data_IF_084367450780
#
_entry.id   IF_084367450780
#
_cell.length_a   1.000
_cell.length_b   1.000
_cell.length_c   1.000
_cell.angle_alpha   90.00
_cell.angle_beta   90.00
_cell.angle_gamma   90.00
#
_symmetry.space_group_name_H-M   'P 1'
#
loop_
_entity.id
_entity.type
_entity.pdbx_description
1 polymer ?
#
# COMPACT_ATOMS: atom_id res chain seq x y z
N UNK A 1 -14.22 -29.24 16.82
CA UNK A 1 -13.10 -28.32 17.31
C UNK A 1 -12.56 -28.29 15.93
N UNK A 2 -12.21 -26.67 15.35
CA UNK A 2 -11.19 -26.24 14.92
C UNK A 2 -9.66 -26.41 15.31
N UNK A 3 -9.01 -26.89 14.70
CA UNK A 3 -7.63 -27.66 14.49
C UNK A 3 -6.85 -25.54 14.21
N UNK A 4 -6.15 -25.26 15.48
CA UNK A 4 -5.50 -24.03 14.91
C UNK A 4 -4.29 -24.29 14.64
N UNK A 5 -3.81 -23.76 13.29
CA UNK A 5 -2.09 -24.40 12.41
C UNK A 5 -1.78 -22.86 11.95
N UNK A 6 -0.30 -23.35 12.70
CA UNK A 6 0.75 -22.08 12.36
C UNK A 6 1.89 -22.72 11.96
N UNK A 7 2.82 -21.97 10.84
CA UNK A 7 3.77 -22.43 9.76
C UNK A 7 4.80 -21.43 9.96
N UNK A 8 5.47 -21.58 10.84
CA UNK A 8 6.65 -20.57 10.37
C UNK A 8 8.33 -20.73 9.64
N UNK A 9 8.53 -20.57 8.47
CA UNK A 9 9.54 -20.57 7.68
C UNK A 9 10.81 -19.80 7.63
N UNK A 10 11.59 -19.86 8.07
CA UNK A 10 13.08 -18.86 8.72
C UNK A 10 14.30 -19.61 7.42
N UNK A 11 14.26 -17.97 6.91
CA UNK A 11 15.42 -18.61 5.35
C UNK A 11 16.59 -17.54 5.96
N UNK A 12 17.58 -18.66 5.97
CA UNK A 12 19.32 -17.72 5.70
C UNK A 12 19.12 -16.74 4.82
N UNK A 13 19.41 -15.58 4.52
CA UNK A 13 19.67 -14.58 3.36
C UNK A 13 21.38 -14.52 3.35
N UNK A 14 21.26 -13.96 2.14
CA UNK A 14 22.68 -13.51 1.52
C UNK A 14 22.64 -12.45 0.62
N UNK A 15 23.05 -10.66 1.30
CA UNK A 15 22.48 -9.42 0.96
C UNK A 15 20.64 -9.31 0.57
N UNK A 16 20.23 -9.49 1.60
CA UNK A 16 18.83 -9.84 1.74
C UNK A 16 18.12 -10.92 1.00
N UNK A 17 18.54 -11.52 0.13
CA UNK A 17 17.94 -12.58 -0.87
C UNK A 17 17.72 -13.92 0.00
N UNK A 18 16.58 -14.46 -0.09
CA UNK A 18 16.67 -16.04 0.48
C UNK A 18 17.59 -16.57 -0.26
N UNK A 19 18.02 -17.88 0.76
CA UNK A 19 18.46 -19.29 -0.15
C UNK A 19 17.15 -20.34 0.40
N UNK A 20 17.55 -21.42 -0.69
CA UNK A 20 16.80 -22.41 -0.42
C UNK A 20 16.82 -23.16 0.93
N UNK A 21 17.72 -22.65 1.64
CA UNK A 21 17.65 -23.25 2.87
C UNK A 21 16.98 -22.59 3.64
N UNK A 22 15.83 -23.18 4.51
CA UNK A 22 14.90 -23.11 5.68
C UNK A 22 14.87 -23.67 7.13
N UNK A 23 14.33 -22.90 8.13
CA UNK A 23 13.98 -23.43 9.09
C UNK A 23 12.54 -23.49 9.32
N UNK A 24 11.74 -24.86 9.28
CA UNK A 24 10.59 -25.16 9.24
C UNK A 24 10.15 -24.77 11.14
N UNK A 25 8.98 -24.09 11.12
CA UNK A 25 8.23 -23.75 13.00
C UNK A 25 6.78 -24.78 12.89
N UNK A 26 6.44 -25.25 13.03
CA UNK A 26 4.80 -25.80 13.23
C UNK A 26 4.11 -25.71 14.64
N UNK A 27 4.37 -24.59 14.99
CA UNK A 27 4.08 -24.25 16.37
C UNK A 27 4.78 -22.68 16.80
N UNK A 28 3.81 -21.98 17.44
CA UNK A 28 3.96 -20.37 18.09
C UNK A 28 3.42 -20.81 19.09
N UNK A 29 3.72 -19.62 20.32
CA UNK A 29 2.55 -19.12 21.70
C UNK A 29 1.97 -18.36 20.89
N UNK A 30 2.15 -16.84 20.25
CA UNK A 30 1.36 -15.61 19.54
C UNK A 30 2.00 -15.21 18.48
N UNK A 31 1.31 -14.97 17.32
CA UNK A 31 1.24 -14.27 16.28
C UNK A 31 0.34 -12.88 16.31
N UNK A 32 1.34 -11.52 16.47
CA UNK A 32 0.58 -10.40 16.05
C UNK A 32 1.27 -9.77 14.76
N UNK A 33 0.24 -9.24 13.64
CA UNK A 33 0.45 -8.76 12.14
C UNK A 33 -0.22 -7.38 11.98
N UNK A 34 0.29 -6.69 12.02
CA UNK A 34 -0.28 -5.52 11.41
C UNK A 34 -0.40 -5.02 9.83
N UNK A 35 -1.55 -4.61 9.40
CA UNK A 35 -0.74 -4.53 7.74
C UNK A 35 -1.67 -3.54 7.37
N UNK A 36 -1.22 -2.84 6.84
CA UNK A 36 -2.14 -0.98 5.90
C UNK A 36 -1.23 -0.81 4.84
N UNK A 37 -1.97 -0.46 3.57
CA UNK A 37 -1.78 0.43 3.02
C UNK A 37 -1.04 1.88 2.87
N UNK A 38 -1.57 2.27 3.97
CA UNK A 38 -0.88 3.58 4.63
C UNK A 38 -0.21 3.57 5.25
N UNK A 39 0.48 2.32 5.75
CA UNK A 39 1.96 2.58 6.41
C UNK A 39 2.74 2.00 5.41
N UNK A 40 3.97 2.74 5.55
CA UNK A 40 5.17 2.02 4.38
C UNK A 40 5.47 0.22 4.43
N UNK A 41 6.02 0.31 5.85
CA UNK A 41 5.84 -1.27 6.31
C UNK A 41 4.91 -2.27 6.99
N UNK A 42 4.41 -3.27 6.73
CA UNK A 42 3.61 -3.81 7.50
C UNK A 42 4.64 -4.85 9.00
N UNK A 43 3.99 -4.74 9.98
CA UNK A 43 5.21 -5.54 10.74
C UNK A 43 4.41 -6.65 11.48
N UNK A 44 5.18 -7.53 11.90
CA UNK A 44 4.71 -9.05 12.86
C UNK A 44 5.79 -9.07 13.82
N UNK A 45 5.08 -9.43 14.63
CA UNK A 45 5.71 -9.96 16.37
C UNK A 45 5.14 -11.79 16.21
N UNK A 46 6.34 -12.37 16.48
CA UNK A 46 6.07 -14.09 16.87
C UNK A 46 6.39 -13.71 18.38
N UNK A 47 5.85 -14.83 19.12
CA UNK A 47 6.58 -15.06 20.58
C UNK A 47 6.69 -16.73 20.36
N UNK A 48 7.93 -17.28 20.96
CA UNK A 48 8.43 -18.39 20.53
C UNK A 48 9.00 -18.79 22.05
N UNK A 49 9.08 -20.11 22.57
CA UNK A 49 9.77 -20.73 23.83
C UNK A 49 11.21 -20.50 23.52
N UNK A 50 11.97 -20.07 24.40
CA UNK A 50 13.59 -20.01 23.93
C UNK A 50 14.32 -21.18 23.28
N UNK A 51 14.10 -21.84 23.55
CA UNK A 51 13.98 -23.28 23.08
C UNK A 51 13.27 -23.80 21.64
N UNK A 52 13.56 -23.99 20.81
CA UNK A 52 13.37 -24.02 19.47
C UNK A 52 13.63 -25.42 18.83
N UNK A 53 13.06 -26.45 18.11
CA UNK A 53 13.24 -27.64 17.06
C UNK A 53 12.49 -27.58 16.25
N UNK A 54 13.53 -27.98 15.34
CA UNK A 54 12.51 -28.03 13.96
C UNK A 54 12.27 -29.51 13.72
N UNK A 55 12.52 -30.48 13.93
CA UNK A 55 11.87 -31.52 13.39
C UNK A 55 10.58 -31.84 14.87
N UNK A 56 9.51 -31.63 14.16
CA UNK A 56 8.56 -32.06 15.01
C UNK A 56 7.17 -33.25 15.24
N UNK A 57 7.78 -34.00 13.97
CA UNK A 57 7.34 -34.92 13.27
C UNK A 57 7.36 -36.23 14.99
N UNK A 58 5.97 -35.99 15.36
CA UNK A 58 5.73 -36.91 16.36
C UNK A 58 6.04 -36.41 17.79
N UNK A 59 5.26 -34.94 18.11
CA UNK A 59 5.77 -33.92 19.35
C UNK A 59 5.43 -34.86 20.30
N UNK A 60 6.29 -35.24 20.84
CA UNK A 60 6.80 -35.77 21.91
C UNK A 60 7.10 -34.84 23.58
N UNK A 61 6.16 -34.52 24.43
CA UNK A 61 6.67 -33.74 25.67
C UNK A 61 7.85 -34.49 26.41
N UNK A 62 8.01 -35.76 25.90
CA UNK A 62 9.68 -36.60 26.51
C UNK A 62 10.85 -35.53 25.78
N UNK A 63 10.84 -35.30 24.63
CA UNK A 63 11.92 -34.20 24.12
C UNK A 63 12.63 -33.04 24.79
N UNK A 64 11.55 -32.65 25.81
CA UNK A 64 12.16 -31.91 26.56
C UNK A 64 13.38 -32.36 27.79
N UNK A 65 13.09 -33.88 27.90
CA UNK A 65 13.88 -34.37 28.42
C UNK A 65 14.83 -35.48 28.36
N UNK A 66 15.04 -35.34 26.74
CA UNK A 66 15.79 -36.41 26.42
C UNK A 66 16.88 -35.91 25.07
N UNK A 67 16.58 -34.73 24.64
CA UNK A 67 17.81 -34.02 23.54
C UNK A 67 19.39 -34.13 23.64
N UNK A 68 19.54 -35.63 23.38
CA UNK A 68 20.85 -35.57 23.11
C UNK A 68 21.47 -34.71 22.31
N UNK A 69 21.88 -33.67 22.14
CA UNK A 69 22.61 -32.63 21.13
C UNK A 69 23.18 -31.57 21.79
N UNK A 70 23.85 -30.31 21.03
CA UNK A 70 24.24 -29.24 21.37
C UNK A 70 23.34 -28.90 21.71
N UNK A 71 22.66 -28.07 23.08
CA UNK A 71 21.42 -27.27 22.68
C UNK A 71 21.27 -25.86 22.08
N UNK A 72 20.39 -26.03 20.94
CA UNK A 72 20.00 -25.11 20.23
C UNK A 72 19.20 -24.00 20.44
N UNK A 73 19.77 -23.13 20.69
CA UNK A 73 19.09 -21.64 20.82
C UNK A 73 17.58 -20.83 20.01
N UNK A 74 17.23 -20.22 20.00
CA UNK A 74 16.19 -19.38 19.34
C UNK A 74 17.23 -18.56 18.14
N UNK A 75 18.38 -18.48 18.70
CA UNK A 75 19.60 -16.74 18.16
C UNK A 75 20.24 -17.94 17.17
N UNK A 76 19.95 -19.53 16.90
CA UNK A 76 20.57 -20.36 16.01
C UNK A 76 20.11 -20.18 14.78
N UNK A 77 18.05 -19.73 14.66
CA UNK A 77 17.25 -20.18 13.90
C UNK A 77 17.12 -18.84 13.64
N UNK A 78 16.50 -17.73 14.14
CA UNK A 78 16.09 -16.39 14.16
C UNK A 78 16.82 -15.44 14.23
N UNK A 79 17.57 -14.89 13.36
CA UNK A 79 19.03 -13.98 13.07
C UNK A 79 18.52 -12.34 12.27
N UNK A 80 18.98 -11.71 12.98
CA UNK A 80 18.95 -10.18 12.10
C UNK A 80 19.08 -10.49 10.63
N UNK A 81 18.01 -10.06 9.86
CA UNK A 81 18.09 -9.71 8.50
C UNK A 81 17.54 -11.26 7.79
N UNK A 82 17.59 -12.34 8.60
CA UNK A 82 16.82 -13.72 7.90
C UNK A 82 15.20 -13.38 7.00
N UNK A 83 15.21 -14.14 6.25
CA UNK A 83 13.44 -13.68 5.64
C UNK A 83 12.72 -14.88 6.28
N UNK A 84 11.31 -14.21 6.58
CA UNK A 84 10.38 -15.01 7.22
C UNK A 84 9.30 -15.39 6.30
N UNK A 85 8.45 -16.29 6.44
CA UNK A 85 7.09 -16.12 6.17
C UNK A 85 6.12 -17.03 7.32
N UNK A 86 5.25 -16.28 7.39
CA UNK A 86 4.00 -16.72 8.60
C UNK A 86 3.01 -17.36 7.49
N UNK A 87 2.75 -18.35 7.79
CA UNK A 87 1.62 -18.75 7.56
C UNK A 87 0.03 -19.80 8.67
N UNK A 88 -1.09 -18.84 8.03
CA UNK A 88 -1.60 -19.53 9.91
C UNK A 88 -3.40 -19.55 8.76
N UNK A 89 -3.94 -20.51 10.07
CA UNK A 89 -5.22 -21.30 9.15
C UNK A 89 -5.94 -22.11 10.28
N UNK A 90 -6.80 -22.99 9.50
CA UNK A 90 -7.52 -24.02 10.48
C UNK A 90 -7.74 -25.17 9.60
N UNK A 91 -7.36 -26.38 10.65
CA UNK A 91 -7.35 -27.99 10.21
C UNK A 91 -6.41 -28.13 9.05
N UNK A 92 -5.28 -27.29 9.08
CA UNK A 92 -4.05 -27.85 8.11
C UNK A 92 -4.37 -26.99 6.01
N UNK A 93 -5.23 -25.83 6.83
CA UNK A 93 -5.86 -24.95 5.51
C UNK A 93 -4.88 -23.72 5.72
N UNK A 94 -3.79 -23.65 5.06
CA UNK A 94 -2.47 -22.55 5.92
C UNK A 94 -2.88 -21.16 4.49
N UNK A 95 -2.91 -19.84 5.26
CA UNK A 95 -2.70 -18.76 4.47
C UNK A 95 -1.77 -18.07 4.81
N UNK A 96 -1.48 -17.37 3.55
CA UNK A 96 0.47 -16.82 3.79
C UNK A 96 -0.12 -15.22 4.20
N UNK A 97 0.19 -15.29 5.84
CA UNK A 97 -0.58 -14.24 6.46
C UNK A 97 0.66 -12.99 6.53
N UNK A 98 1.93 -13.39 6.66
CA UNK A 98 3.32 -12.80 6.49
C UNK A 98 4.22 -13.29 5.74
N UNK A 99 4.87 -11.76 5.01
CA UNK A 99 6.38 -12.36 4.72
C UNK A 99 6.87 -11.11 4.52
N UNK A 100 8.52 -11.13 5.12
CA UNK A 100 9.37 -9.99 5.80
C UNK A 100 10.83 -10.47 6.17
N UNK A 101 11.51 -9.87 7.19
CA UNK A 101 12.56 -9.63 7.13
C UNK A 101 12.65 -9.63 9.35
N UNK A 102 13.75 -10.38 9.69
CA UNK A 102 13.34 -10.21 10.89
C UNK A 102 14.48 -9.34 11.38
N UNK A 103 13.91 -8.05 12.42
CA UNK A 103 14.68 -6.88 12.46
C UNK A 103 14.82 -6.73 14.32
N UNK A 104 14.58 -7.77 14.75
CA UNK A 104 15.29 -7.83 16.40
C UNK A 104 14.73 -9.40 16.67
N UNK A 105 15.85 -9.70 17.91
CA UNK A 105 15.03 -10.73 18.48
C UNK A 105 15.55 -10.65 19.97
N UNK A 106 14.51 -10.54 20.56
CA UNK A 106 14.63 -10.56 22.55
C UNK A 106 14.57 -11.75 23.09
N UNK A 107 15.15 -12.25 24.35
CA UNK A 107 15.23 -13.25 24.57
C UNK A 107 14.53 -12.73 26.29
N UNK A 108 13.69 -12.96 27.09
CA UNK A 108 13.73 -12.62 28.88
C UNK A 108 13.19 -14.12 29.12
N UNK A 109 11.46 -14.28 29.27
CA UNK A 109 10.46 -15.34 29.63
C UNK A 109 10.76 -16.33 28.26
N UNK A 110 9.85 -15.35 27.22
CA UNK A 110 9.76 -16.07 26.01
C UNK A 110 10.56 -15.40 25.11
N UNK A 111 11.05 -15.71 23.62
CA UNK A 111 11.35 -15.10 22.43
C UNK A 111 10.52 -14.17 21.76
N UNK A 112 10.45 -13.54 21.45
CA UNK A 112 10.10 -11.94 21.01
C UNK A 112 10.86 -12.10 19.37
N UNK A 113 10.40 -12.33 18.66
CA UNK A 113 10.72 -11.79 17.46
C UNK A 113 10.11 -11.02 16.63
N UNK A 114 11.00 -9.25 16.21
CA UNK A 114 9.99 -8.55 15.55
C UNK A 114 10.41 -8.74 13.86
N UNK A 115 9.60 -8.17 13.27
CA UNK A 115 9.54 -8.67 11.77
C UNK A 115 9.44 -7.36 11.15
N UNK A 116 9.19 -6.80 9.79
CA UNK A 116 9.19 -6.20 9.31
C UNK A 116 8.67 -6.56 7.89
N UNK A 117 7.98 -6.53 6.70
CA UNK A 117 7.87 -7.01 5.52
C UNK A 117 8.66 -6.99 4.56
N UNK A 118 8.70 -7.15 3.82
CA UNK A 118 9.46 -7.10 2.49
C UNK A 118 10.44 -5.52 1.72
N UNK A 119 9.02 -4.33 2.28
CA UNK A 119 9.82 -3.44 2.07
C UNK A 119 11.14 -2.79 3.14
N UNK A 120 11.18 -3.53 4.12
CA UNK A 120 12.37 -3.52 5.01
C UNK A 120 13.74 -3.31 3.91
N UNK A 121 13.98 -4.58 3.15
CA UNK A 121 15.29 -4.21 2.11
C UNK A 121 15.36 -2.81 1.25
N UNK A 122 14.29 -2.31 1.49
CA UNK A 122 14.37 -0.98 0.73
C UNK A 122 14.65 0.29 1.71
N UNK A 123 15.13 -0.02 2.72
CA UNK A 123 15.69 0.87 3.90
C UNK A 123 17.47 0.65 4.37
N UNK A 124 17.36 -0.68 3.48
CA UNK A 124 19.22 -0.80 3.51
C UNK A 124 19.39 -0.41 1.84
N UNK A 125 18.70 0.01 0.82
CA UNK A 125 19.08 0.42 -0.25
C UNK A 125 19.09 1.61 -1.10
N UNK A 126 20.50 2.60 -1.10
CA UNK A 126 20.08 3.73 -1.45
C UNK A 126 19.61 4.29 -3.15
N UNK A 127 18.93 5.23 -3.11
CA UNK A 127 18.11 5.39 -4.23
C UNK A 127 18.70 6.02 -5.25
N UNK A 128 20.08 6.21 -4.88
CA UNK A 128 21.27 6.85 -5.72
C UNK A 128 22.53 6.01 -5.13
N UNK A 129 22.89 6.10 -6.54
CA UNK A 129 24.39 5.06 -6.14
C UNK A 129 25.60 6.21 -5.91
N UNK A 130 26.55 5.91 -5.01
CA UNK A 130 27.48 7.01 -4.31
C UNK A 130 29.10 7.06 -5.71
N UNK A 131 29.00 6.43 -6.64
CA UNK A 131 30.00 6.28 -7.62
C UNK A 131 29.24 6.73 -9.10
N UNK A 132 29.54 7.20 -9.85
CA UNK A 132 28.94 7.30 -11.31
C UNK A 132 28.34 8.28 -11.59
N UNK A 133 27.73 9.27 -10.45
CA UNK A 133 27.09 10.95 -10.58
C UNK A 133 26.88 11.06 -11.77
N UNK A 134 25.82 11.14 -12.12
CA UNK A 134 25.79 12.01 -13.52
C UNK A 134 26.32 11.47 -14.80
N UNK A 135 26.50 10.11 -14.72
CA UNK A 135 26.72 9.04 -16.30
C UNK A 135 26.29 9.01 -17.14
N UNK A 136 26.61 9.51 -18.32
CA UNK A 136 25.94 9.55 -19.33
C UNK A 136 24.71 7.69 -19.71
N UNK A 137 25.23 6.56 -18.86
CA UNK A 137 25.42 5.62 -18.64
C UNK A 137 23.94 5.46 -17.71
N UNK A 138 23.84 6.27 -16.80
CA UNK A 138 22.68 6.17 -15.95
C UNK A 138 22.41 7.86 -15.39
N UNK A 139 21.57 8.25 -16.37
CA UNK A 139 20.21 9.41 -16.05
C UNK A 139 19.78 10.12 -15.46
N UNK A 140 19.28 8.75 -14.36
CA UNK A 140 18.73 8.80 -12.98
C UNK A 140 19.50 8.79 -11.66
N UNK A 141 20.56 8.33 -11.89
CA UNK A 141 22.10 8.51 -11.15
C UNK A 141 22.40 9.92 -10.47
N UNK A 142 21.38 10.89 -10.73
CA UNK A 142 21.80 11.97 -10.46
C UNK A 142 21.85 12.53 -8.91
N UNK A 143 22.51 13.10 -8.65
CA UNK A 143 23.45 12.91 -6.85
C UNK A 143 23.15 14.36 -7.03
N UNK A 144 22.65 14.93 -6.09
CA UNK A 144 22.50 16.16 -5.56
C UNK A 144 23.79 17.33 -5.44
N UNK A 145 24.53 17.80 -6.40
CA UNK A 145 25.92 18.37 -6.20
C UNK A 145 25.49 19.79 -4.87
N UNK A 146 24.65 20.11 -5.14
CA UNK A 146 24.18 21.14 -3.78
C UNK A 146 22.43 20.53 -3.74
N UNK A 147 22.18 20.70 -2.51
CA UNK A 147 20.47 20.61 -2.27
C UNK A 147 19.64 20.57 -2.68
N UNK A 148 20.04 21.87 -3.68
CA UNK A 148 19.09 22.45 -5.00
C UNK A 148 18.98 21.52 -6.39
N UNK A 149 19.92 20.54 -6.31
CA UNK A 149 19.80 19.61 -7.81
C UNK A 149 18.78 17.97 -7.85
N UNK A 150 17.88 18.96 -8.63
CA UNK A 150 16.50 17.85 -8.44
C UNK A 150 16.86 16.41 -9.59
N UNK A 151 15.99 15.30 -9.65
CA UNK A 151 15.75 14.60 -10.17
C UNK A 151 14.71 15.21 -11.22
N UNK A 152 15.09 15.89 -11.93
CA UNK A 152 14.20 16.45 -13.70
C UNK A 152 12.89 15.54 -13.76
N UNK A 153 12.23 15.58 -14.24
CA UNK A 153 10.87 14.78 -15.12
C UNK A 153 10.77 13.25 -14.24
N UNK A 154 10.97 13.50 -12.80
CA UNK A 154 10.89 11.85 -11.96
C UNK A 154 9.57 11.25 -12.81
N UNK A 155 9.80 10.31 -12.75
CA UNK A 155 8.59 9.52 -12.99
C UNK A 155 9.22 8.03 -12.27
N UNK A 156 7.95 7.18 -11.37
CA UNK A 156 7.84 6.75 -10.00
C UNK A 156 8.41 5.37 -11.11
N UNK A 157 7.52 5.17 -11.98
CA UNK A 157 7.90 3.81 -12.97
C UNK A 157 9.80 3.58 -13.29
N UNK A 158 9.74 4.46 -14.28
CA UNK A 158 11.07 4.79 -14.81
C UNK A 158 12.43 4.48 -13.87
N UNK A 159 12.09 4.98 -12.76
CA UNK A 159 13.09 4.90 -11.62
C UNK A 159 13.34 3.92 -10.84
N UNK A 160 11.81 3.67 -10.32
CA UNK A 160 11.85 2.16 -9.35
C UNK A 160 12.43 1.29 -10.19
N UNK A 161 11.77 0.81 -11.14
CA UNK A 161 11.70 -0.41 -12.19
C UNK A 161 13.61 -0.42 -12.72
N UNK A 162 14.06 0.23 -12.83
CA UNK A 162 15.14 0.35 -13.03
C UNK A 162 15.97 0.22 -11.58
N UNK A 163 15.69 0.93 -10.72
CA UNK A 163 16.78 0.62 -8.95
C UNK A 163 16.34 -1.00 -8.24
N UNK A 164 15.09 -1.15 -8.49
CA UNK A 164 15.48 -2.17 -8.20
C UNK A 164 15.43 -3.69 -9.06
N UNK A 165 15.97 -3.66 -10.21
CA UNK A 165 16.14 -4.68 -11.13
C UNK A 165 17.67 -5.03 -11.08
N UNK A 166 18.42 -4.17 -10.45
CA UNK A 166 19.84 -4.14 -10.22
C UNK A 166 19.71 -4.67 -9.14
N UNK A 167 18.62 -4.62 -8.02
CA UNK A 167 18.87 -5.64 -6.89
C UNK A 167 18.64 -7.62 -6.95
N UNK A 168 18.37 -7.81 -8.04
CA UNK A 168 17.60 -8.75 -8.18
C UNK A 168 16.44 -9.56 -7.11
N UNK A 169 16.09 -9.02 -6.85
CA UNK A 169 14.99 -9.47 -5.76
C UNK A 169 13.55 -10.00 -6.96
N UNK A 170 12.98 -10.84 -5.79
CA UNK A 170 11.68 -12.15 -6.79
C UNK A 170 10.64 -11.34 -6.20
N UNK A 171 10.22 -10.49 -6.83
CA UNK A 171 8.94 -9.79 -7.06
C UNK A 171 8.87 -8.88 -8.05
N UNK A 172 7.77 -8.38 -8.23
CA UNK A 172 7.05 -7.64 -9.35
C UNK A 172 7.19 -6.25 -8.89
N UNK A 173 7.47 -5.43 -9.87
CA UNK A 173 6.75 -4.08 -9.52
C UNK A 173 5.75 -3.20 -10.66
N UNK A 174 5.35 -2.97 -10.06
CA UNK A 174 3.44 -2.25 -10.91
C UNK A 174 3.39 -0.65 -9.37
N UNK A 175 4.25 0.03 -10.71
CA UNK A 175 4.71 1.37 -10.35
C UNK A 175 3.73 2.45 -11.16
N UNK A 176 3.14 3.95 -10.65
CA UNK A 176 2.60 4.25 -11.41
C UNK A 176 3.50 5.40 -12.20
N UNK A 177 2.82 5.04 -13.74
CA UNK A 177 3.54 5.77 -15.02
C UNK A 177 2.99 7.19 -14.80
N UNK A 178 3.58 8.39 -14.20
CA UNK A 178 3.26 9.54 -14.41
C UNK A 178 4.35 10.40 -14.04
N UNK A 179 4.62 11.79 -14.59
CA UNK A 179 5.69 12.43 -14.58
C UNK A 179 5.32 13.22 -13.53
N UNK A 180 6.18 13.53 -12.38
CA UNK A 180 5.99 14.01 -11.07
C UNK A 180 6.73 15.58 -11.27
N UNK A 181 7.27 15.97 -11.99
CA UNK A 181 8.08 16.67 -12.15
C UNK A 181 9.94 16.31 -11.68
N UNK A 182 10.00 17.48 -10.78
CA UNK A 182 11.09 17.29 -10.39
C UNK A 182 11.06 17.26 -8.77
N UNK A 183 12.05 16.07 -8.20
CA UNK A 183 12.23 15.99 -6.86
C UNK A 183 13.63 15.38 -6.18
N UNK A 184 13.37 16.25 -4.92
CA UNK A 184 14.99 16.46 -4.69
C UNK A 184 15.37 14.89 -3.93
N UNK A 185 16.07 14.21 -4.19
CA UNK A 185 16.60 12.70 -3.75
C UNK A 185 18.19 13.38 -3.30
N UNK A 186 18.54 12.99 -2.43
CA UNK A 186 20.10 12.81 -1.61
C UNK A 186 20.88 12.05 -2.00
N UNK A 187 21.94 12.07 -1.47
CA UNK A 187 23.12 10.69 -1.57
C UNK A 187 22.77 9.79 -0.13
N UNK A 188 22.37 9.98 0.37
CA UNK A 188 21.80 9.30 2.19
C UNK A 188 20.68 8.75 2.22
N UNK A 189 19.50 9.30 0.64
CA UNK A 189 18.02 8.74 0.77
C UNK A 189 18.18 7.48 0.58
N UNK A 190 17.60 6.45 0.98
CA UNK A 190 17.62 4.62 0.85
C UNK A 190 15.85 4.99 -0.05
N UNK A 191 15.69 4.15 -1.11
CA UNK A 191 14.37 3.75 -1.81
C UNK A 191 13.18 4.11 -0.66
N UNK A 192 13.39 3.47 0.47
CA UNK A 192 12.43 3.65 1.22
C UNK A 192 11.48 5.20 1.93
N UNK A 193 13.02 5.91 2.16
CA UNK A 193 13.26 7.49 2.24
C UNK A 193 12.13 8.16 1.14
N UNK A 194 12.78 7.66 -0.16
CA UNK A 194 12.13 8.06 -1.67
C UNK A 194 10.56 7.83 -1.43
N UNK A 195 10.11 6.54 -1.07
CA UNK A 195 9.13 6.13 -0.63
C UNK A 195 7.99 6.76 -0.25
N UNK A 196 8.01 7.73 1.16
CA UNK A 196 7.74 8.27 2.18
C UNK A 196 7.87 9.77 1.77
N UNK A 197 8.67 10.13 0.86
CA UNK A 197 8.31 11.28 0.23
C UNK A 197 7.32 11.59 -1.05
N UNK A 198 6.92 10.25 -1.65
CA UNK A 198 6.07 10.23 -2.63
C UNK A 198 4.55 10.06 -2.00
N UNK A 199 4.70 9.35 -0.83
CA UNK A 199 3.20 9.40 0.08
C UNK A 199 2.79 10.92 0.43
N UNK A 200 4.20 12.01 1.38
CA UNK A 200 2.67 13.04 1.19
C UNK A 200 2.63 13.62 -0.14
N UNK A 201 3.06 13.27 -1.16
CA UNK A 201 2.21 13.82 -2.38
C UNK A 201 1.23 12.80 -2.48
N UNK A 202 0.76 12.09 -2.24
CA UNK A 202 -0.34 11.18 -2.25
C UNK A 202 0.10 9.67 -2.91
N UNK A 203 0.79 9.52 -2.95
CA UNK A 203 1.82 7.73 -3.77
C UNK A 203 2.11 7.49 -2.79
N UNK A 204 1.31 6.56 -2.82
CA UNK A 204 1.65 5.35 -0.89
C UNK A 204 2.19 4.14 -2.26
N UNK A 205 3.06 3.57 -1.11
CA UNK A 205 4.34 2.23 -2.35
C UNK A 205 4.12 1.05 -1.23
N UNK A 206 3.27 0.21 -1.54
CA UNK A 206 2.88 -1.32 -0.19
C UNK A 206 3.04 -2.68 -1.16
N UNK A 207 3.56 -3.77 -0.14
CA UNK A 207 3.58 -5.12 -0.95
C UNK A 207 2.01 -5.36 -1.43
N UNK A 208 1.57 -6.27 -2.32
CA UNK A 208 0.34 -6.73 -2.40
C UNK A 208 1.04 -8.01 -2.41
N UNK A 209 0.33 -9.16 -1.62
CA UNK A 209 0.46 -10.26 -1.53
C UNK A 209 0.05 -11.30 -2.83
N UNK A 210 0.46 -11.65 -4.23
CA UNK A 210 -0.21 -12.37 -5.14
C UNK A 210 -0.08 -13.70 -5.05
N UNK A 211 -0.52 -14.86 -5.77
CA UNK A 211 -0.46 -16.17 -5.58
C UNK A 211 1.14 -16.24 -5.98
N UNK A 212 1.34 -15.93 -7.22
CA UNK A 212 2.82 -16.26 -7.68
C UNK A 212 3.77 -15.15 -7.06
N UNK A 213 4.00 -14.48 -6.25
CA UNK A 213 4.56 -13.77 -6.09
C UNK A 213 4.32 -12.51 -5.04
N UNK A 214 5.07 -11.94 -4.41
CA UNK A 214 4.42 -10.28 -4.16
C UNK A 214 4.68 -9.35 -4.83
N UNK A 215 4.04 -8.31 -5.32
CA UNK A 215 3.94 -7.28 -6.12
C UNK A 215 4.19 -5.76 -4.94
N UNK A 216 5.16 -5.63 -5.65
CA UNK A 216 5.64 -3.87 -4.89
C UNK A 216 4.97 -2.82 -5.93
N UNK A 217 3.64 -2.31 -4.86
CA UNK A 217 2.62 -1.59 -5.57
C UNK A 217 3.22 -0.70 -5.25
N UNK A 218 3.50 0.77 -6.47
CA UNK A 218 3.20 2.64 -5.98
C UNK A 218 2.54 2.87 -6.83
N UNK A 219 1.08 3.36 -5.95
CA UNK A 219 0.24 4.17 -6.51
C UNK A 219 0.14 5.44 -6.32
N UNK A 220 -1.03 5.89 -6.83
CA UNK A 220 -1.87 7.37 -6.29
C UNK A 220 -3.32 6.77 -6.28
N UNK A 221 -3.73 5.31 -6.33
CA UNK A 221 -5.09 4.95 -5.94
C UNK A 221 -4.97 3.90 -5.14
N UNK A 222 -5.14 3.27 -4.13
CA UNK A 222 -4.28 2.37 -3.31
C UNK A 222 -6.12 1.66 -3.36
N UNK A 223 -6.94 2.48 -2.99
CA UNK A 223 -8.34 2.50 -2.63
C UNK A 223 -8.97 1.73 -4.40
N UNK A 224 -8.58 1.76 -5.01
CA UNK A 224 -8.99 0.93 -6.35
C UNK A 224 -10.47 2.18 -7.18
N UNK A 225 -10.38 3.31 -6.73
CA UNK A 225 -11.51 3.98 -7.62
C UNK A 225 -11.30 3.67 -8.83
N UNK A 226 -13.04 3.71 -9.27
CA UNK A 226 -13.15 3.61 -10.76
C UNK A 226 -13.35 4.96 -11.20
N UNK A 227 -13.16 4.61 -12.40
CA UNK A 227 -13.43 6.45 -13.32
C UNK A 227 -14.86 6.78 -13.29
N UNK A 228 -15.59 5.61 -12.97
CA UNK A 228 -17.18 5.89 -12.93
C UNK A 228 -17.23 6.71 -11.80
N UNK A 229 -16.84 6.72 -10.44
CA UNK A 229 -16.76 7.10 -9.20
C UNK A 229 -15.99 8.22 -9.18
N UNK A 230 -14.46 8.40 -10.23
CA UNK A 230 -14.24 9.28 -10.56
C UNK A 230 -14.85 10.69 -10.90
N UNK A 231 -15.95 10.31 -11.99
CA UNK A 231 -16.40 11.24 -12.87
C UNK A 231 -17.86 11.25 -11.85
N UNK A 232 -18.49 10.50 -11.30
CA UNK A 232 -20.00 10.82 -10.27
C UNK A 232 -19.32 11.79 -9.07
N UNK A 233 -17.99 11.74 -8.72
CA UNK A 233 -17.88 12.55 -7.50
C UNK A 233 -17.41 13.91 -7.94
N UNK A 234 -16.73 13.84 -9.50
CA UNK A 234 -16.64 15.07 -10.14
C UNK A 234 -17.74 16.14 -10.61
N UNK A 235 -18.84 15.57 -10.83
CA UNK A 235 -19.83 16.16 -11.59
C UNK A 235 -20.68 16.55 -10.26
N UNK A 236 -20.06 16.12 -9.06
CA UNK A 236 -21.47 16.96 -7.48
C UNK A 236 -20.48 17.63 -7.24
N UNK A 237 -18.88 17.92 -7.62
CA UNK A 237 -18.16 18.60 -6.71
C UNK A 237 -17.63 19.68 -7.66
N UNK A 238 -18.18 19.57 -8.79
CA UNK A 238 -17.25 20.53 -9.86
C UNK A 238 -17.89 22.15 -9.09
N UNK A 239 -17.01 22.70 -8.98
CA UNK A 239 -16.68 24.19 -8.60
C UNK A 239 -16.34 24.83 -9.74
N UNK A 240 -16.85 25.86 -10.30
CA UNK A 240 -16.54 26.75 -11.73
C UNK A 240 -15.24 27.35 -11.55
N UNK A 241 -14.30 26.37 -12.03
CA UNK A 241 -12.89 27.07 -12.15
C UNK A 241 -13.31 28.11 -13.53
N UNK A 242 -12.06 29.00 -13.35
CA UNK A 242 -11.66 30.30 -14.36
C UNK A 242 -12.14 29.51 -15.82
N UNK A 243 -11.98 28.05 -15.83
CA UNK A 243 -11.98 27.84 -16.89
C UNK A 243 -13.23 27.08 -17.72
N UNK A 244 -14.18 27.04 -16.70
CA UNK A 244 -15.37 26.15 -16.53
C UNK A 244 -16.25 26.13 -18.12
N UNK A 245 -16.34 25.02 -18.79
CA UNK A 245 -17.56 25.03 -19.11
C UNK A 245 -17.96 23.63 -19.95
N UNK A 246 -18.65 23.36 -21.01
CA UNK A 246 -18.82 22.09 -21.69
C UNK A 246 -17.81 21.13 -22.03
N UNK A 247 -16.65 22.32 -22.83
CA UNK A 247 -15.16 21.74 -23.62
C UNK A 247 -14.32 21.37 -22.25
N UNK A 248 -14.49 21.46 -21.50
CA UNK A 248 -13.57 20.81 -20.10
C UNK A 248 -14.47 19.40 -19.54
N UNK A 249 -15.89 19.53 -19.34
CA UNK A 249 -16.27 18.20 -19.00
C UNK A 249 -16.32 17.09 -20.09
N UNK A 250 -16.30 17.56 -21.36
CA UNK A 250 -15.44 16.88 -22.65
C UNK A 250 -14.44 15.86 -22.46
N UNK A 251 -13.50 16.91 -21.80
CA UNK A 251 -12.26 16.34 -22.16
C UNK A 251 -11.81 15.68 -20.52
N UNK A 252 -12.36 15.76 -19.66
CA UNK A 252 -12.25 15.21 -18.34
C UNK A 252 -13.09 13.52 -19.17
N UNK A 253 -14.53 13.55 -19.26
CA UNK A 253 -14.79 11.97 -19.51
C UNK A 253 -13.84 11.42 -21.01
N UNK A 254 -13.20 12.41 -21.82
CA UNK A 254 -12.21 11.75 -22.42
C UNK A 254 -10.76 10.83 -21.75
N UNK A 255 -10.56 11.78 -20.82
CA UNK A 255 -9.53 11.44 -19.72
C UNK A 255 -9.85 10.07 -19.26
N UNK A 256 -11.25 10.53 -18.47
CA UNK A 256 -11.60 9.09 -17.74
C UNK A 256 -11.75 7.32 -18.91
N UNK A 257 -12.08 8.03 -19.83
CA UNK A 257 -12.18 6.21 -20.41
C UNK A 257 -10.85 5.79 -20.98
N UNK A 258 -9.75 6.70 -20.62
CA UNK A 258 -8.64 6.19 -21.54
C UNK A 258 -8.03 5.97 -20.15
N UNK A 259 -8.19 6.42 -18.57
CA UNK A 259 -8.23 6.04 -17.47
C UNK A 259 -8.69 4.63 -16.87
N UNK A 260 -10.27 4.53 -17.46
CA UNK A 260 -10.61 3.29 -17.23
C UNK A 260 -10.39 2.30 -17.76
N UNK A 261 -9.64 2.48 -19.18
CA UNK A 261 -9.06 1.15 -19.73
C UNK A 261 -7.46 1.01 -19.62
N UNK A 262 -6.62 1.95 -18.53
CA UNK A 262 -5.18 1.37 -17.50
C UNK A 262 -5.64 0.94 -16.44
N UNK A 263 -6.52 1.40 -15.53
CA UNK A 263 -7.53 1.14 -14.16
C UNK A 263 -7.80 -0.32 -14.59
N UNK A 264 -8.52 -0.68 -15.43
CA UNK A 264 -8.56 -2.31 -15.77
C UNK A 264 -7.68 -3.08 -16.24
N UNK A 265 -7.09 -2.85 -16.91
CA UNK A 265 -5.54 -3.27 -16.97
C UNK A 265 -5.03 -3.80 -15.99
N UNK A 266 -4.19 -2.63 -14.97
CA UNK A 266 -3.97 -2.88 -13.50
C UNK A 266 -4.87 -3.68 -12.70
N UNK A 267 -5.99 -4.22 -12.86
CA UNK A 267 -7.06 -4.88 -11.86
C UNK A 267 -7.27 -6.03 -12.37
N UNK A 268 -6.41 -6.28 -13.68
CA UNK A 268 -6.62 -7.57 -14.38
C UNK A 268 -5.24 -8.46 -13.57
N UNK A 269 -4.67 -8.04 -12.44
CA UNK A 269 -3.74 -9.05 -12.25
C UNK A 269 -4.08 -10.46 -11.76
N UNK A 270 -4.21 -11.40 -12.32
CA UNK A 270 -4.17 -12.86 -12.35
C UNK A 270 -5.31 -13.57 -11.09
N UNK A 271 -6.04 -14.45 -11.30
CA UNK A 271 -6.96 -14.87 -10.84
C UNK A 271 -6.25 -14.98 -9.18
N UNK A 272 -6.41 -14.09 -8.32
CA UNK A 272 -6.29 -14.56 -6.84
C UNK A 272 -7.00 -15.40 -6.32
N UNK A 273 -6.48 -16.59 -5.75
CA UNK A 273 -7.26 -17.37 -5.33
C UNK A 273 -7.81 -17.02 -3.77
N UNK A 274 -7.36 -15.83 -3.22
CA UNK A 274 -7.65 -15.04 -2.68
C UNK A 274 -8.56 -13.86 -3.12
N UNK A 275 -10.12 -14.10 -3.06
CA UNK A 275 -10.62 -13.15 -3.90
C UNK A 275 -10.73 -11.57 -3.52
N UNK A 276 -10.31 -10.62 -3.63
CA UNK A 276 -10.16 -9.21 -3.53
C UNK A 276 -11.70 -8.78 -3.05
N UNK A 277 -12.72 -9.68 -3.00
CA UNK A 277 -14.06 -9.14 -1.83
C UNK A 277 -14.49 -10.34 -1.32
N UNK A 278 -14.55 -10.28 -0.08
CA UNK A 278 -15.47 -11.27 0.92
C UNK A 278 -16.34 -10.93 1.29
N UNK A 279 -17.03 -11.61 1.97
CA UNK A 279 -18.13 -11.48 2.68
C UNK A 279 -18.20 -11.54 4.28
N UNK A 280 -18.72 -10.79 4.83
CA UNK A 280 -19.30 -11.07 6.42
C UNK A 280 -20.91 -10.81 6.97
N UNK A 281 -21.33 -11.59 7.42
CA UNK A 281 -22.56 -10.91 8.00
C UNK A 281 -22.14 -11.22 9.54
N UNK A 282 -22.96 -10.07 9.76
CA UNK A 282 -23.33 -9.63 11.13
C UNK A 282 -24.21 -10.78 11.95
N UNK A 283 -23.43 -11.20 13.49
CA UNK A 283 -23.92 -11.91 14.06
C UNK A 283 -23.70 -13.40 13.68
N UNK A 284 -22.65 -13.53 12.56
CA UNK A 284 -22.66 -15.49 12.44
C UNK A 284 -21.01 -14.78 11.97
N UNK A 285 -20.01 -14.03 10.99
CA UNK A 285 -18.94 -13.92 10.87
C UNK A 285 -18.09 -12.89 11.78
N UNK A 286 -19.05 -11.64 12.33
CA UNK A 286 -18.63 -10.58 13.61
C UNK A 286 -18.92 -10.87 14.74
N UNK A 287 -17.75 -10.89 15.72
CA UNK A 287 -17.91 -11.15 16.92
C UNK A 287 -17.79 -9.85 17.54
N UNK A 288 -17.43 -8.97 17.22
CA UNK A 288 -16.83 -7.27 17.77
C UNK A 288 -17.24 -6.12 17.08
N UNK A 289 -18.33 -5.18 16.94
CA UNK A 289 -18.49 -4.19 15.57
C UNK A 289 -18.29 -2.88 16.28
N UNK A 290 -17.47 -2.01 16.36
CA UNK A 290 -17.17 -0.69 16.27
C UNK A 290 -16.94 0.21 14.93
N UNK A 291 -18.26 0.03 13.87
CA UNK A 291 -18.42 0.53 12.91
C UNK A 291 -19.15 1.61 13.33
N UNK A 292 -18.55 3.01 12.30
CA UNK A 292 -19.62 4.16 13.15
C UNK A 292 -19.78 4.73 11.83
N UNK A 293 -20.72 5.22 11.20
CA UNK A 293 -21.49 5.64 9.84
C UNK A 293 -20.57 7.40 9.48
N UNK A 294 -19.82 7.28 8.08
CA UNK A 294 -19.51 8.61 8.20
C UNK A 294 -20.23 8.95 6.62
N UNK A 295 -20.49 9.99 6.63
CA UNK A 295 -21.16 10.59 5.26
C UNK A 295 -20.66 12.06 5.01
N UNK A 296 -20.09 12.03 3.37
CA UNK A 296 -19.50 12.55 2.64
C UNK A 296 -20.12 14.60 3.11
N UNK A 297 -21.22 14.48 3.34
CA UNK A 297 -21.34 15.73 3.51
C UNK A 297 -20.98 16.29 5.16
N UNK A 298 -20.34 15.89 5.75
CA UNK A 298 -20.32 16.12 7.05
C UNK A 298 -19.06 17.66 7.22
N UNK A 299 -18.03 17.64 5.89
CA UNK A 299 -17.16 18.15 6.13
C UNK A 299 -17.32 18.94 4.88
N UNK A 300 -17.72 20.66 5.03
CA UNK A 300 -17.29 21.71 3.72
C UNK A 300 -16.09 21.80 3.37
N UNK A 301 -15.59 20.90 2.45
CA UNK A 301 -14.03 21.10 1.74
C UNK A 301 -13.58 21.34 0.72
N UNK A 302 -12.70 21.75 0.15
CA UNK A 302 -12.47 21.84 -1.20
C UNK A 302 -10.78 21.54 -1.00
N UNK A 303 -10.40 21.00 -2.26
CA UNK A 303 -9.09 20.60 -2.80
C UNK A 303 -8.04 21.81 -4.21
N UNK A 304 -7.75 22.66 -4.20
CA UNK A 304 -6.55 23.09 -4.99
C UNK A 304 -5.48 22.58 -5.67
N UNK A 305 -5.47 22.21 -6.95
CA UNK A 305 -4.24 22.01 -7.57
C UNK A 305 -3.66 22.74 -8.89
N UNK A 306 -2.67 23.09 -8.77
CA UNK A 306 -2.06 24.63 -9.53
C UNK A 306 -0.73 23.62 -10.46
N UNK A 307 -0.54 24.08 -11.40
CA UNK A 307 0.35 23.78 -12.11
C UNK A 307 1.51 24.52 -12.48
N UNK A 308 2.57 24.74 -12.39
CA UNK A 308 3.41 25.65 -13.17
C UNK A 308 4.15 25.41 -14.00
N UNK A 309 4.60 25.85 -15.31
CA UNK A 309 5.24 25.50 -16.19
C UNK A 309 6.60 27.08 -16.49
N UNK A 310 7.34 26.71 -17.47
CA UNK A 310 8.70 27.16 -17.58
C UNK A 310 8.66 28.60 -17.53
N UNK A 311 8.15 29.18 -18.50
CA UNK A 311 7.45 30.13 -18.95
C UNK A 311 6.35 31.51 -18.32
N UNK A 312 5.58 30.84 -17.13
CA UNK A 312 4.85 31.28 -16.44
C UNK A 312 4.71 31.26 -14.98
N UNK A 313 5.24 32.13 -14.53
CA UNK A 313 4.47 32.20 -12.63
C UNK A 313 3.29 32.25 -12.14
N UNK A 314 1.91 32.08 -12.92
CA UNK A 314 0.65 32.13 -13.02
C UNK A 314 0.52 30.36 -13.34
N UNK A 315 0.14 29.87 -12.18
CA UNK A 315 -0.35 28.77 -12.51
C UNK A 315 -1.92 28.19 -13.09
N UNK A 316 -1.55 27.28 -14.24
CA UNK A 316 -3.36 26.89 -14.18
C UNK A 316 -3.62 25.94 -13.21
N UNK A 317 -5.00 26.34 -12.86
CA UNK A 317 -4.91 25.89 -11.74
C UNK A 317 -6.86 25.38 -11.73
N UNK A 318 -7.05 24.49 -10.79
CA UNK A 318 -8.39 24.13 -10.34
C UNK A 318 -8.85 23.80 -9.19
N UNK A 319 -9.99 24.18 -8.73
CA UNK A 319 -10.56 23.93 -7.51
C UNK A 319 -11.83 22.35 -7.30
N UNK A 320 -11.70 22.01 -6.73
CA UNK A 320 -12.47 20.49 -6.45
C UNK A 320 -13.08 20.19 -5.20
N UNK A 321 -14.48 20.55 -4.53
CA UNK A 321 -15.18 20.15 -3.44
C UNK A 321 -16.55 21.26 -3.56
N UNK A 322 -16.31 21.65 -2.17
CA UNK A 322 -17.59 22.47 -2.57
C UNK A 322 -17.08 23.82 -2.28
N UNK A 323 -17.72 25.19 -3.00
CA UNK A 323 -17.22 26.15 -3.35
C UNK A 323 -17.05 27.07 -2.16
N UNK A 324 -17.98 26.92 -1.16
CA UNK A 324 -17.27 27.48 0.19
C UNK A 324 -17.07 26.70 0.99
N UNK A 325 -16.42 25.55 1.15
CA UNK A 325 -15.53 24.55 1.69
C UNK A 325 -14.12 25.09 1.94
N UNK A 326 -13.73 24.38 3.61
CA UNK A 326 -12.21 24.91 3.40
C UNK A 326 -11.29 24.06 3.34
N UNK A 327 -10.51 24.90 2.15
CA UNK A 327 -9.00 24.44 1.69
C UNK A 327 -8.21 23.92 2.66
N UNK A 328 -8.36 22.39 2.35
CA UNK A 328 -7.62 21.50 2.75
C UNK A 328 -6.23 21.58 2.71
N UNK A 329 -5.86 21.57 1.31
CA UNK A 329 -5.09 21.08 0.72
C UNK A 329 -4.27 21.97 -0.61
N UNK A 330 -3.54 22.53 -0.61
CA UNK A 330 -2.93 22.81 -2.21
C UNK A 330 -2.03 22.10 -2.84
N UNK A 331 -1.85 21.07 -3.84
CA UNK A 331 -1.46 20.69 -4.50
C UNK A 331 -0.65 21.05 -5.31
N UNK A 332 1.04 21.04 -5.14
CA UNK A 332 1.76 22.25 -6.45
C UNK A 332 2.57 21.24 -7.61
N UNK A 333 1.86 21.16 -8.50
CA UNK A 333 2.96 21.04 -9.84
C UNK A 333 3.93 21.69 -10.20
N UNK A 334 4.76 20.91 -10.76
CA UNK A 334 5.83 22.09 -11.60
C UNK A 334 5.92 20.84 -13.21
N UNK A 335 6.06 22.06 -14.24
CA UNK A 335 6.38 21.23 -15.57
C UNK A 335 6.99 21.94 -16.21
N UNK A 336 8.87 22.01 -15.14
CA UNK A 336 10.21 22.91 -16.23
C UNK A 336 10.73 22.56 -17.46
N UNK A 337 9.93 21.66 -17.74
CA UNK A 337 10.40 21.56 -19.92
C UNK A 337 8.89 22.52 -20.82
N UNK A 338 7.93 22.05 -19.91
CA UNK A 338 6.77 22.86 -20.92
C UNK A 338 6.62 24.36 -21.25
N UNK A 339 6.22 24.86 -22.28
CA UNK A 339 5.93 26.38 -22.15
C UNK A 339 4.72 26.81 -22.83
N UNK A 340 4.00 27.72 -22.08
CA UNK A 340 2.56 27.73 -22.23
C UNK A 340 2.52 28.73 -23.64
N UNK A 341 1.52 28.29 -24.77
CA UNK A 341 1.32 28.94 -26.03
C UNK A 341 1.09 30.45 -25.57
N UNK A 342 1.71 31.65 -26.48
CA UNK A 342 1.73 33.03 -26.20
C UNK A 342 0.22 33.68 -26.80
N UNK A 343 -0.13 32.91 -27.98
CA UNK A 343 -1.47 33.16 -28.36
C UNK A 343 -2.60 32.60 -27.87
N UNK A 344 -3.72 33.16 -27.94
CA UNK A 344 -4.87 33.39 -27.17
C UNK A 344 -5.42 32.42 -27.35
N UNK A 345 -5.86 31.64 -28.37
CA UNK A 345 -6.27 30.68 -28.96
C UNK A 345 -5.79 29.56 -28.43
N UNK A 346 -4.43 29.40 -28.92
CA UNK A 346 -3.78 28.09 -27.97
C UNK A 346 -3.44 27.79 -26.89
N UNK A 347 -3.64 29.21 -26.08
CA UNK A 347 -3.26 29.47 -24.65
C UNK A 347 -4.73 28.85 -23.95
N UNK A 348 -5.71 29.00 -24.69
CA UNK A 348 -7.12 28.83 -23.94
C UNK A 348 -7.46 27.58 -24.73
N UNK A 349 -6.91 26.36 -25.31
CA UNK A 349 -6.89 24.93 -25.57
C UNK A 349 -5.99 24.71 -24.88
N UNK A 350 -4.27 24.76 -24.58
CA UNK A 350 -3.76 24.21 -23.63
C UNK A 350 -3.98 24.59 -22.21
N UNK A 351 -4.60 25.42 -21.78
CA UNK A 351 -4.87 25.52 -20.61
C UNK A 351 -6.34 24.96 -20.24
N UNK A 352 -7.65 24.43 -21.46
CA UNK A 352 -8.43 23.89 -21.04
C UNK A 352 -7.80 22.31 -20.75
N UNK A 353 -6.52 21.87 -21.52
CA UNK A 353 -6.43 19.97 -21.68
C UNK A 353 -5.75 20.29 -20.08
N UNK A 354 -4.56 20.99 -19.85
CA UNK A 354 -4.42 20.78 -18.24
C UNK A 354 -5.45 21.02 -17.44
N UNK A 355 -6.22 21.66 -17.59
CA UNK A 355 -7.19 21.62 -16.64
C UNK A 355 -8.18 20.39 -16.31
N UNK A 356 -8.36 19.41 -17.29
CA UNK A 356 -9.12 18.46 -17.54
C UNK A 356 -8.26 17.69 -17.09
N UNK A 357 -7.18 17.43 -17.01
CA UNK A 357 -6.10 16.52 -15.58
C UNK A 357 -5.88 16.79 -15.01
N UNK A 358 -5.71 18.16 -14.14
CA UNK A 358 -5.71 18.68 -13.17
C UNK A 358 -7.38 17.78 -12.13
N UNK A 359 -8.37 18.23 -13.07
CA UNK A 359 -9.56 17.72 -12.92
C UNK A 359 -9.28 16.23 -11.91
N UNK A 360 -8.82 15.49 -12.83
CA UNK A 360 -8.68 13.69 -12.40
C UNK A 360 -7.75 13.49 -11.13
N UNK A 361 -6.30 14.28 -11.68
CA UNK A 361 -5.51 14.47 -10.14
C UNK A 361 -6.34 14.87 -9.42
N UNK A 362 -6.91 15.98 -9.09
CA UNK A 362 -7.59 16.91 -7.78
C UNK A 362 -8.95 15.93 -7.10
N UNK A 363 -9.61 14.88 -8.30
CA UNK A 363 -10.68 13.39 -8.03
C UNK A 363 -9.89 12.64 -6.90
N UNK A 364 -9.01 12.11 -7.34
CA UNK A 364 -8.38 11.16 -6.17
C UNK A 364 -8.26 12.07 -4.82
N UNK A 365 -7.56 12.38 -4.97
CA UNK A 365 -7.15 13.51 -3.31
C UNK A 365 -7.97 14.05 -2.88
N UNK A 366 -9.28 14.73 -3.50
CA UNK A 366 -10.43 15.06 -2.62
C UNK A 366 -11.47 13.93 -2.16
N UNK A 367 -11.41 12.94 -2.94
CA UNK A 367 -12.57 11.87 -2.54
C UNK A 367 -11.38 11.24 -1.14
N UNK A 368 -10.58 11.36 -1.01
CA UNK A 368 -9.91 10.78 0.50
C UNK A 368 -10.44 11.47 1.35
N UNK A 369 -10.36 12.92 1.01
CA UNK A 369 -10.69 13.86 2.04
C UNK A 369 -12.19 13.86 2.18
N UNK A 370 -12.91 13.31 1.63
CA UNK A 370 -14.36 13.32 1.96
C UNK A 370 -14.99 11.98 2.20
N UNK A 371 -14.42 11.07 3.16
CA UNK A 371 -14.87 9.53 3.07
C UNK A 371 -16.05 9.40 2.79
N UNK A 372 -16.65 8.77 2.38
CA UNK A 372 -18.65 8.19 2.63
C UNK A 372 -18.30 6.47 3.01
N UNK A 373 -18.97 5.95 3.83
CA UNK A 373 -18.81 4.47 4.34
C UNK A 373 -19.00 4.41 6.24
N UNK A 374 -17.69 3.65 6.42
CA UNK A 374 -17.56 3.61 7.90
C UNK A 374 -16.47 3.92 8.15
N UNK A 375 -16.40 4.79 9.74
CA UNK A 375 -14.94 4.60 10.32
C UNK A 375 -14.69 3.79 11.44
N UNK A 376 -14.13 3.20 11.50
CA UNK A 376 -13.56 2.15 12.59
C UNK A 376 -13.51 0.88 12.15
N UNK A 377 -13.66 -0.20 13.39
CA UNK A 377 -13.40 -1.78 12.70
C UNK A 377 -14.19 -2.28 13.29
N UNK A 378 -13.97 -3.69 12.72
CA UNK A 378 -14.68 -4.96 13.38
C UNK A 378 -13.88 -6.32 13.08
N UNK A 379 -14.07 -6.65 14.38
CA UNK A 379 -13.36 -8.15 14.74
C UNK A 379 -14.07 -9.40 14.49
N UNK A 380 -13.64 -10.17 13.99
CA UNK A 380 -13.64 -11.47 13.44
C UNK A 380 -12.64 -13.11 13.15
N UNK A 381 -13.14 -14.12 13.82
CA UNK A 381 -12.47 -14.93 13.18
C UNK A 381 -11.39 -15.08 11.90
N UNK A 382 -10.63 -15.50 12.49
CA UNK A 382 -9.06 -16.08 11.57
C UNK A 382 -9.71 -16.27 9.44
N UNK A 383 -10.76 -16.64 9.21
CA UNK A 383 -11.88 -16.92 8.07
C UNK A 383 -13.29 -15.94 8.17
N UNK A 384 -13.48 -15.18 7.17
CA UNK A 384 -12.80 -15.62 5.99
C UNK A 384 -11.31 -14.92 5.79
N UNK A 385 -10.18 -15.19 4.92
CA UNK A 385 -9.00 -14.15 4.84
C UNK A 385 -9.04 -13.23 4.16
N UNK A 386 -8.64 -11.59 5.13
CA UNK A 386 -9.02 -10.72 4.45
C UNK A 386 -7.72 -9.63 4.30
N UNK A 387 -7.00 -9.02 3.07
CA UNK A 387 -6.02 -8.26 3.15
C UNK A 387 -6.60 -6.78 3.08
N UNK A 388 -5.09 -5.77 3.32
CA UNK A 388 -5.72 -4.30 2.82
C UNK A 388 -5.61 -4.26 1.14
N UNK A 389 -6.65 -3.45 0.93
CA UNK A 389 -7.37 -3.62 -0.49
C UNK A 389 -8.02 -4.23 -0.98
N UNK A 390 -8.09 -5.43 -0.57
CA UNK A 390 -9.57 -6.13 -0.51
C UNK A 390 -10.95 -5.60 -0.17
N UNK A 391 -12.16 -5.55 -0.77
CA UNK A 391 -13.46 -5.44 -0.69
C UNK A 391 -13.72 -6.26 0.31
N UNK A 392 -15.13 -5.75 1.41
CA UNK A 392 -15.64 -6.36 2.28
C UNK A 392 -17.14 -5.89 1.68
N UNK A 393 -17.85 -7.44 1.91
CA UNK A 393 -19.21 -6.77 2.04
C UNK A 393 -19.86 -7.37 2.64
N UNK A 394 -20.57 -6.41 3.74
CA UNK A 394 -21.02 -6.64 4.61
C UNK A 394 -22.76 -6.81 4.47
N UNK A 395 -23.00 -7.36 5.71
CA UNK A 395 -24.56 -8.13 5.60
C UNK A 395 -25.27 -8.29 6.57
N UNK A 396 -25.97 -7.38 7.27
CA UNK A 396 -26.78 -7.34 8.75
C UNK A 396 -28.43 -6.87 8.10
N UNK A 397 -29.20 -8.39 8.63
CA UNK A 397 -30.68 -8.45 8.51
C UNK A 397 -31.19 -7.60 9.51
N UNK A 398 -30.59 -7.31 10.52
CA UNK A 398 -31.63 -5.86 11.51
C UNK A 398 -31.34 -4.44 10.93
N UNK A 399 -30.06 -3.55 10.79
CA UNK A 399 -30.00 -2.79 10.32
C UNK A 399 -28.91 -2.77 9.25
N UNK A 400 -30.14 -2.17 7.90
CA UNK A 400 -29.79 -2.22 6.75
C UNK A 400 -28.54 -1.06 6.47
N UNK A 401 -28.52 -0.10 6.80
CA UNK A 401 -27.71 0.91 6.66
C UNK A 401 -26.48 0.54 6.98
N UNK A 402 -25.67 -0.48 7.43
CA UNK A 402 -24.49 -1.68 7.66
C UNK A 402 -24.42 -2.20 6.58
N UNK A 403 -25.38 -2.40 5.59
CA UNK A 403 -24.72 -3.01 4.38
C UNK A 403 -24.31 -2.26 2.97
N UNK A 404 -23.37 -3.23 2.35
CA UNK A 404 -22.67 -2.29 1.52
C UNK A 404 -21.10 -3.49 1.44
N UNK A 405 -20.64 -2.99 0.27
CA UNK A 405 -19.67 -3.11 0.15
C UNK A 405 -18.29 -1.52 0.29
N UNK A 406 -17.36 -1.92 0.66
CA UNK A 406 -16.21 -1.31 1.65
C UNK A 406 -14.60 -1.65 1.43
N UNK A 407 -14.49 -0.80 1.14
CA UNK A 407 -12.86 -1.03 1.51
C UNK A 407 -12.36 -0.98 2.45
N UNK A 408 -10.89 -2.58 2.23
CA UNK A 408 -10.14 -2.39 3.69
C UNK A 408 -8.97 -1.59 3.41
N UNK A 409 -8.76 -1.07 4.50
CA UNK A 409 -7.64 -0.24 5.07
C UNK A 409 -6.60 -0.63 5.47
N UNK A 410 -6.83 -1.16 7.01
CA UNK A 410 -6.02 -2.33 7.75
C UNK A 410 -6.46 -3.46 8.38
N UNK A 411 -5.55 -4.17 8.18
CA UNK A 411 -6.13 -5.40 9.19
C UNK A 411 -5.15 -6.10 9.97
N UNK A 412 -5.58 -5.72 11.40
CA UNK A 412 -4.62 -6.27 12.22
C UNK A 412 -4.94 -8.02 13.05
N UNK A 413 -3.92 -9.25 12.78
CA UNK A 413 -4.12 -10.40 12.85
C UNK A 413 -3.45 -10.67 14.07
N UNK A 414 -4.27 -11.22 15.09
CA UNK A 414 -3.82 -12.02 15.88
C UNK A 414 -4.21 -14.10 16.02
N UNK A 415 -3.11 -14.56 16.48
CA UNK A 415 -3.09 -16.03 16.38
C UNK A 415 -2.55 -16.52 17.69
N UNK A 416 -2.70 -17.42 18.16
CA UNK A 416 -2.65 -18.31 19.77
C UNK A 416 -3.34 -18.63 20.76
N UNK A 417 -2.48 -18.60 21.90
CA UNK A 417 -3.84 -18.87 23.25
C UNK A 417 -5.69 -18.52 23.17
N UNK A 418 -5.50 -17.54 22.74
CA UNK A 418 -6.99 -16.63 22.42
C UNK A 418 -7.59 -16.71 20.66
N UNK A 419 -7.41 -17.88 20.18
CA UNK A 419 -7.01 -18.58 18.64
C UNK A 419 -7.01 -17.62 17.55
N UNK A 420 -7.13 -17.91 16.65
CA UNK A 420 -7.29 -16.87 15.30
C UNK A 420 -8.16 -16.15 15.07
N UNK A 421 -7.83 -14.89 15.22
CA UNK A 421 -8.63 -13.27 14.94
C UNK A 421 -8.40 -12.14 13.88
N UNK A 422 -8.92 -11.56 13.20
CA UNK A 422 -8.55 -10.35 12.67
C UNK A 422 -9.41 -9.30 13.07
N UNK A 423 -9.05 -7.94 13.28
CA UNK A 423 -9.01 -6.60 13.18
C UNK A 423 -9.75 -5.87 12.29
N UNK A 424 -10.30 -6.03 10.91
CA UNK A 424 -10.66 -5.32 10.07
C UNK A 424 -11.11 -3.77 9.98
N UNK A 425 -10.16 -3.42 9.60
CA UNK A 425 -10.18 -1.73 9.62
C UNK A 425 -10.75 -1.26 8.09
N UNK A 426 -12.04 -0.43 7.91
CA UNK A 426 -12.84 -0.73 6.91
C UNK A 426 -13.28 0.69 6.78
N UNK A 427 -12.87 1.92 5.54
CA UNK A 427 -13.02 3.22 5.16
C UNK A 427 -14.29 3.55 4.45
N UNK A 428 -13.84 3.43 2.79
CA UNK A 428 -14.87 4.27 2.16
C UNK A 428 -15.86 2.72 1.59
N UNK A 429 -17.18 3.36 1.11
CA UNK A 429 -17.98 2.60 0.48
C UNK A 429 -17.75 2.33 -1.05
N UNK A 430 -17.94 1.05 -1.51
CA UNK A 430 -17.56 0.94 -2.97
C UNK A 430 -19.37 1.20 -3.43
N UNK A 431 -19.24 1.77 -4.39
CA UNK A 431 -20.17 1.99 -5.37
C UNK A 431 -20.62 0.96 -6.38
N UNK A 432 -21.87 0.17 -6.13
CA UNK A 432 -22.25 -0.95 -7.14
C UNK A 432 -22.18 -0.22 -8.56
N UNK A 433 -21.41 -0.81 -9.68
CA UNK A 433 -21.56 -0.85 -10.56
C UNK A 433 -22.62 -0.96 -11.63
#
# INVERSE_FOLDING_TARGET
>A
MLKLNAKIRVYETVKLIPSPKFYEFTYVKNVDISSSYKSLTDTATIVMPQKVYTDTKGFDQNLFTNASGEEKSIYDFFKLENFVEIFLGYDGDYKPAFRGYITGVQTDINAIISCEDTMYAFKKVKAVKDDNVQSPNDPLNVVATNPTTNVENFNPKTFFEKRIKELNLPFKVNALDEELGNIMINRNHSLAQVFEMLKDKGIYTYFKTEDTAPVLTITNNPQQHTANELAGFIDRNFITSPLAGAIIKKLINQGLSLLSAQLSKATQSVSDIFSGKVRFKFRYNIIEDKLIVVNESTKNTRTRVEKYFKNSNTPIYIELGDPNGQLVKTHVLHDNSAELPKDPTAFKKTSTEIASVLYQYGALRAMESKPSGFEGSFLTFGEPFVRPTDKVVLENAKDKEKNGTFQVEKVERTFGENGYRQRIFIGRRVEAI
#
